data_IF_768348395635
#
_entry.id   IF_768348395635
#
_cell.length_a   1.000
_cell.length_b   1.000
_cell.length_c   1.000
_cell.angle_alpha   90.00
_cell.angle_beta   90.00
_cell.angle_gamma   90.00
#
_symmetry.space_group_name_H-M   'P 1'
#
loop_
_entity.id
_entity.type
_entity.pdbx_description
1 polymer ?
#
# COMPACT_ATOMS: atom_id res chain seq x y z
N UNK A 1 21.64 1.32 -0.18
CA UNK A 1 20.29 0.99 0.36
C UNK A 1 19.56 0.89 -0.76
N UNK A 2 18.60 -0.62 -0.99
CA UNK A 2 18.01 -0.68 -1.87
C UNK A 2 16.81 0.49 -1.70
N UNK A 3 15.78 0.82 -2.94
CA UNK A 3 14.74 1.13 -2.69
C UNK A 3 14.11 0.41 -3.04
N UNK A 4 12.72 0.34 -1.94
CA UNK A 4 11.62 -0.37 -1.89
C UNK A 4 10.31 -0.13 -0.87
N UNK A 5 10.08 -1.34 -0.80
CA UNK A 5 8.58 -1.71 -0.09
C UNK A 5 9.66 -1.83 1.49
N UNK A 6 9.62 -1.19 2.61
CA UNK A 6 9.97 -1.84 3.90
C UNK A 6 8.72 -1.21 4.78
N UNK A 7 8.33 -2.74 5.59
CA UNK A 7 7.42 -2.08 6.30
C UNK A 7 7.61 -1.53 8.05
N UNK A 8 9.14 -1.63 7.97
CA UNK A 8 9.27 -1.23 9.49
C UNK A 8 10.41 0.57 9.02
N UNK A 9 10.22 0.84 7.94
CA UNK A 9 10.76 2.13 7.28
C UNK A 9 10.08 3.20 8.09
N UNK A 10 8.95 3.33 8.09
CA UNK A 10 7.65 4.50 8.41
C UNK A 10 6.37 3.60 8.64
N UNK A 11 5.76 3.81 9.72
CA UNK A 11 5.03 3.61 10.73
C UNK A 11 3.54 4.17 10.79
N UNK A 12 2.97 3.63 11.05
CA UNK A 12 1.52 4.15 11.58
C UNK A 12 1.37 3.77 13.06
N UNK A 13 0.95 3.99 14.02
CA UNK A 13 0.52 3.51 15.47
C UNK A 13 -0.47 2.74 15.22
N UNK A 14 0.13 1.17 15.88
CA UNK A 14 -0.74 -0.03 16.24
C UNK A 14 -2.61 0.60 16.43
N UNK A 15 -2.24 0.95 17.37
CA UNK A 15 -3.71 1.77 18.06
C UNK A 15 -4.74 2.57 16.43
N UNK A 16 -3.98 3.33 15.82
CA UNK A 16 -4.68 4.27 14.25
C UNK A 16 -4.53 2.75 13.71
N UNK A 17 -3.62 1.84 13.04
CA UNK A 17 -3.91 0.77 12.33
C UNK A 17 -5.13 -0.15 12.71
N UNK A 18 -4.99 -0.58 14.33
CA UNK A 18 -6.50 -1.28 14.48
C UNK A 18 -7.57 -0.47 14.31
N UNK A 19 -7.77 0.70 14.58
CA UNK A 19 -8.99 1.59 14.40
C UNK A 19 -9.63 1.42 13.08
N UNK A 20 -8.37 1.90 12.10
CA UNK A 20 -8.77 1.65 10.81
C UNK A 20 -9.34 0.49 10.18
N UNK A 21 -8.22 -0.91 10.69
CA UNK A 21 -8.82 -2.30 10.27
C UNK A 21 -10.71 -2.13 10.65
N UNK A 22 -10.76 -1.85 11.84
CA UNK A 22 -12.35 -2.82 12.06
C UNK A 22 -13.22 -1.53 11.85
N UNK A 23 -12.67 -0.12 11.25
CA UNK A 23 -14.03 1.04 10.95
C UNK A 23 -14.13 0.81 9.23
N UNK A 24 -15.56 1.02 8.91
CA UNK A 24 -15.92 0.86 7.79
C UNK A 24 -15.02 1.62 6.46
N UNK A 25 -14.69 1.52 5.34
CA UNK A 25 -13.96 2.16 4.49
C UNK A 25 -15.20 3.40 3.75
N UNK A 26 -14.48 4.33 3.85
CA UNK A 26 -15.40 5.90 3.69
C UNK A 26 -15.09 6.13 2.11
N UNK A 27 -15.56 7.07 1.29
CA UNK A 27 -15.17 7.71 0.30
C UNK A 27 -14.30 8.60 0.07
N UNK A 28 -13.40 8.59 1.30
CA UNK A 28 -12.67 10.11 1.79
C UNK A 28 -11.23 9.61 1.65
N UNK A 29 -9.70 10.29 0.88
CA UNK A 29 -8.90 10.27 1.00
C UNK A 29 -8.38 10.58 2.60
N UNK A 30 -8.75 11.42 3.39
CA UNK A 30 -8.33 12.13 4.16
C UNK A 30 -8.51 11.09 5.47
N UNK A 31 -9.17 9.99 4.74
CA UNK A 31 -9.51 8.88 6.00
C UNK A 31 -8.27 7.66 6.51
N UNK A 32 -7.27 7.68 5.08
CA UNK A 32 -6.26 6.98 4.38
C UNK A 32 -4.92 7.45 5.63
N UNK A 33 -4.50 6.39 6.92
CA UNK A 33 -3.84 6.81 7.63
C UNK A 33 -2.04 6.82 7.17
N UNK A 34 -0.95 8.13 7.15
CA UNK A 34 -0.49 8.24 6.34
C UNK A 34 -0.33 8.76 5.04
N UNK A 35 -1.59 9.07 4.68
CA UNK A 35 -1.72 9.91 3.09
C UNK A 35 -1.94 11.71 3.73
N UNK A 36 -1.19 12.49 3.64
CA UNK A 36 -1.40 13.72 3.73
C UNK A 36 -2.17 14.35 2.39
N UNK A 37 -2.25 15.51 2.94
CA UNK A 37 -2.93 16.47 1.77
C UNK A 37 -2.38 16.80 0.86
N UNK A 38 -0.58 16.99 0.36
CA UNK A 38 0.20 16.71 -0.43
C UNK A 38 0.11 15.74 -1.52
N UNK A 39 -0.07 14.36 -0.53
CA UNK A 39 -0.30 12.92 -1.19
C UNK A 39 -1.56 12.62 -2.04
N UNK A 40 -2.36 13.31 -1.38
CA UNK A 40 -4.26 13.75 -1.77
C UNK A 40 -4.17 14.77 -3.13
N UNK A 41 -3.38 15.87 -3.28
CA UNK A 41 -3.41 16.46 -4.26
C UNK A 41 -2.22 15.69 -5.39
N UNK A 42 -1.50 14.70 -5.22
CA UNK A 42 -0.93 14.45 -6.29
C UNK A 42 -1.14 13.16 -6.53
N UNK A 43 -2.41 12.26 -6.26
CA UNK A 43 -3.26 11.40 -6.28
C UNK A 43 -4.20 11.59 -7.23
N UNK A 44 -4.52 13.03 -7.41
CA UNK A 44 -5.88 13.75 -7.91
C UNK A 44 -4.89 13.86 -9.67
N UNK A 45 -3.60 14.97 -9.32
CA UNK A 45 -3.30 14.92 -10.50
C UNK A 45 -2.90 13.97 -11.40
N UNK A 46 -3.18 13.80 -12.69
CA UNK A 46 -2.64 12.75 -13.47
C UNK A 46 -3.26 13.35 -14.73
N UNK A 47 -2.58 13.02 -16.11
CA UNK A 47 -3.26 13.42 -17.30
C UNK A 47 -4.28 12.56 -17.94
N UNK A 48 -4.35 11.60 -17.63
CA UNK A 48 -5.24 10.21 -17.63
C UNK A 48 -6.53 10.22 -16.64
N UNK A 49 -7.51 10.88 -16.98
CA UNK A 49 -8.26 11.17 -16.16
C UNK A 49 -9.28 9.46 -15.27
N UNK A 50 -9.11 8.40 -16.11
CA UNK A 50 -9.48 7.35 -15.10
C UNK A 50 -8.05 6.71 -14.45
N UNK A 51 -7.05 7.33 -14.65
CA UNK A 51 -5.83 7.12 -13.59
C UNK A 51 -5.71 7.75 -12.41
N UNK A 52 -7.03 9.01 -12.27
CA UNK A 52 -6.66 10.18 -11.49
C UNK A 52 -7.50 9.20 -9.98
N UNK A 53 -7.19 9.24 -9.30
CA UNK A 53 -7.51 9.44 -7.88
C UNK A 53 -8.06 10.17 -6.81
N UNK A 54 -9.48 10.13 -6.91
CA UNK A 54 -10.18 11.32 -6.04
C UNK A 54 -10.88 10.60 -4.89
N UNK A 55 -10.92 9.62 -4.98
CA UNK A 55 -11.66 8.70 -3.19
C UNK A 55 -10.59 7.74 -2.91
N UNK A 56 -11.04 6.64 -1.54
CA UNK A 56 -10.27 5.56 -1.24
C UNK A 56 -10.55 4.88 -1.65
N UNK A 57 -11.79 4.02 -2.93
CA UNK A 57 -11.83 3.23 -3.37
C UNK A 57 -11.32 3.02 -4.29
N UNK A 58 -11.11 4.02 -4.94
CA UNK A 58 -10.26 4.26 -6.57
C UNK A 58 -8.77 3.69 -5.61
N UNK A 59 -8.18 3.99 -4.50
CA UNK A 59 -7.14 4.14 -4.57
C UNK A 59 -6.41 2.31 -3.90
N UNK A 60 -7.46 1.71 -3.59
CA UNK A 60 -7.88 0.46 -2.96
C UNK A 60 -7.93 -0.58 -4.45
N UNK A 61 -8.74 0.18 -5.34
CA UNK A 61 -9.05 -0.62 -6.55
C UNK A 61 -7.38 -0.60 -7.57
N UNK A 62 -6.68 0.39 -7.25
CA UNK A 62 -5.39 0.95 -7.97
C UNK A 62 -4.40 -0.49 -7.02
N UNK A 63 -4.95 -0.50 -5.94
CA UNK A 63 -3.67 -1.37 -5.36
C UNK A 63 -4.15 -2.77 -5.91
N UNK A 64 -5.46 -3.53 -5.80
CA UNK A 64 -5.78 -4.62 -6.29
C UNK A 64 -5.60 -4.90 -7.92
N UNK A 65 -5.91 -3.45 -8.56
CA UNK A 65 -5.31 -4.09 -10.16
C UNK A 65 -3.90 -4.41 -10.67
N UNK A 66 -3.02 -3.79 -9.42
CA UNK A 66 -1.35 -3.81 -9.51
C UNK A 66 -1.36 -5.82 -8.90
N UNK A 67 -2.07 -6.32 -8.30
CA UNK A 67 -1.77 -7.49 -7.83
C UNK A 67 -1.71 -9.34 -9.33
N UNK A 68 -1.84 -8.31 -10.38
CA UNK A 68 -1.79 -9.12 -11.57
C UNK A 68 -1.09 -7.87 -12.76
N UNK A 69 -0.91 -8.57 -13.76
CA UNK A 69 -0.95 -9.85 -14.42
C UNK A 69 0.36 -10.33 -13.85
N UNK A 70 0.34 -12.32 -13.44
CA UNK A 70 1.68 -12.69 -13.53
C UNK A 70 2.63 -12.66 -14.13
N UNK A 71 4.13 -13.28 -13.71
CA UNK A 71 5.06 -12.96 -14.87
C UNK A 71 5.58 -14.64 -15.37
N UNK A 72 4.62 -15.61 -15.73
CA UNK A 72 4.76 -16.69 -16.74
C UNK A 72 3.57 -17.23 -16.78
N UNK A 73 3.56 -18.15 -17.99
CA UNK A 73 2.57 -18.56 -18.66
C UNK A 73 1.59 -19.31 -17.17
N UNK A 74 0.87 -19.62 -17.49
CA UNK A 74 -0.29 -19.75 -16.29
C UNK A 74 -0.25 -19.19 -14.84
N UNK A 75 0.38 -18.25 -14.51
CA UNK A 75 0.31 -17.37 -13.40
C UNK A 75 -0.70 -16.30 -13.74
N UNK A 76 -1.68 -15.98 -13.05
CA UNK A 76 -2.73 -14.71 -13.35
C UNK A 76 -1.85 -13.67 -12.27
N UNK A 77 -1.48 -13.74 -11.16
CA UNK A 77 -1.21 -13.05 -9.83
C UNK A 77 0.23 -13.18 -9.59
N UNK A 78 0.70 -11.60 -8.92
CA UNK A 78 2.13 -11.78 -8.11
C UNK A 78 2.04 -12.60 -7.14
N UNK A 79 2.99 -12.63 -6.46
CA UNK A 79 3.64 -12.55 -4.86
C UNK A 79 3.19 -11.38 -3.85
N UNK A 80 2.86 -11.66 -2.93
CA UNK A 80 2.56 -10.14 -1.74
C UNK A 80 3.75 -9.76 -1.76
N UNK A 81 4.88 -9.91 -1.53
CA UNK A 81 6.29 -9.18 -1.49
C UNK A 81 6.34 -8.50 -2.48
N UNK A 82 5.87 -9.08 -4.11
CA UNK A 82 6.06 -8.17 -5.18
C UNK A 82 4.97 -6.80 -5.15
N UNK A 83 3.73 -7.92 -4.74
CA UNK A 83 2.87 -6.40 -4.80
C UNK A 83 3.16 -5.56 -4.15
N UNK A 84 3.63 -5.39 -2.73
CA UNK A 84 3.58 -4.68 -1.90
C UNK A 84 4.37 -3.18 -2.71
N UNK A 85 5.97 -4.02 -3.41
CA UNK A 85 6.70 -3.47 -4.09
C UNK A 85 6.11 -2.22 -5.25
N UNK A 86 5.75 -3.27 -5.73
CA UNK A 86 4.86 -2.71 -7.10
C UNK A 86 3.79 -1.46 -6.54
N UNK A 87 3.39 -1.35 -5.46
CA UNK A 87 2.39 -0.18 -5.17
C UNK A 87 3.09 1.02 -4.12
N UNK A 88 4.37 0.55 -4.16
CA UNK A 88 5.27 1.63 -3.63
C UNK A 88 6.00 2.41 -4.76
N UNK A 89 6.10 1.78 -5.91
CA UNK A 89 6.73 2.61 -6.50
C UNK A 89 5.99 2.74 -7.80
N UNK A 90 4.17 2.43 -7.81
CA UNK A 90 3.36 3.49 -8.18
C UNK A 90 3.30 4.68 -7.94
N UNK A 91 3.45 4.64 -5.92
CA UNK A 91 3.21 5.81 -5.68
C UNK A 91 4.16 6.88 -5.34
N UNK A 92 5.52 6.56 -5.83
CA UNK A 92 6.75 6.86 -5.89
C UNK A 92 6.55 7.58 -7.67
N UNK A 93 5.88 6.98 -8.28
CA UNK A 93 5.69 7.82 -10.08
C UNK A 93 4.67 8.69 -9.97
N UNK A 94 3.25 8.50 -9.22
CA UNK A 94 2.11 9.47 -8.32
C UNK A 94 3.41 10.83 -8.14
N UNK A 95 4.50 10.52 -7.83
CA UNK A 95 5.11 12.02 -6.69
C UNK A 95 4.99 11.92 -5.45
N UNK A 96 4.71 10.85 -5.05
CA UNK A 96 4.60 10.77 -3.41
C UNK A 96 5.78 10.07 -2.67
N UNK A 97 6.42 11.36 -1.93
CA UNK A 97 7.86 11.32 -1.74
C UNK A 97 8.09 11.07 0.11
N UNK A 98 6.87 11.13 0.54
CA UNK A 98 7.05 10.22 2.19
C UNK A 98 5.80 9.36 2.23
N UNK A 99 6.43 8.60 3.54
CA UNK A 99 5.72 7.50 4.23
C UNK A 99 5.40 6.23 2.89
N UNK A 100 5.45 6.41 2.11
CA UNK A 100 5.05 5.65 1.30
C UNK A 100 5.02 4.25 1.72
N UNK A 101 5.81 3.28 2.58
CA UNK A 101 6.11 2.30 3.03
C UNK A 101 4.45 2.18 4.24
N UNK A 102 4.40 3.24 5.19
CA UNK A 102 3.16 3.45 5.82
C UNK A 102 1.82 3.27 5.19
N UNK A 103 1.79 4.22 3.72
CA UNK A 103 0.55 4.35 2.84
C UNK A 103 0.72 2.35 2.68
N UNK A 104 1.75 1.81 2.06
CA UNK A 104 1.46 0.24 1.29
C UNK A 104 0.98 -0.21 2.36
N UNK A 105 1.59 -0.51 3.71
CA UNK A 105 1.54 -0.92 4.46
C UNK A 105 -0.27 -0.89 5.10
N UNK A 106 -0.83 0.45 4.99
CA UNK A 106 -2.32 0.26 5.55
C UNK A 106 -3.26 0.09 4.57
N UNK A 107 -3.22 0.16 3.29
CA UNK A 107 -3.98 -0.12 2.05
C UNK A 107 -3.65 -1.91 2.03
N UNK A 108 -3.11 -2.51 2.58
CA UNK A 108 -2.84 -3.61 2.26
C UNK A 108 -3.63 -4.84 3.64
N UNK A 109 -3.29 -4.04 4.48
CA UNK A 109 -3.78 -4.88 5.99
C UNK A 109 -5.34 -4.78 6.13
N UNK A 110 -5.63 -3.25 5.31
CA UNK A 110 -6.98 -3.14 5.41
C UNK A 110 -7.72 -4.06 4.34
N UNK A 111 -6.98 -3.98 3.05
CA UNK A 111 -7.09 -5.05 1.85
C UNK A 111 -7.42 -6.55 2.58
N UNK A 112 -6.66 -6.97 3.01
CA UNK A 112 -6.68 -8.06 3.88
C UNK A 112 -7.88 -8.56 5.00
N UNK A 113 -8.46 -7.73 5.35
CA UNK A 113 -9.64 -7.88 5.78
C UNK A 113 -10.89 -8.36 5.09
N UNK A 114 -10.57 -7.65 3.68
CA UNK A 114 -12.03 -8.59 2.93
C UNK A 114 -11.38 -9.50 1.58
N UNK A 115 -9.97 -9.66 1.79
CA UNK A 115 -9.27 -11.01 0.64
C UNK A 115 -7.83 -11.37 1.59
N UNK A 116 -8.73 -12.42 2.06
CA UNK A 116 -7.54 -13.02 2.95
C UNK A 116 -6.18 -13.43 1.74
N UNK A 117 -5.37 -13.29 2.57
CA UNK A 117 -4.04 -14.16 1.94
C UNK A 117 -3.04 -12.82 0.82
N UNK A 118 -3.88 -12.03 1.02
CA UNK A 118 -3.20 -10.75 0.20
C UNK A 118 -2.00 -10.12 1.02
N UNK A 119 -1.80 -9.95 1.57
CA UNK A 119 -0.86 -9.48 2.56
C UNK A 119 -0.20 -10.38 3.84
N UNK A 120 1.07 -10.31 4.02
CA UNK A 120 1.65 -11.20 5.10
C UNK A 120 2.36 -10.40 5.51
N UNK A 121 2.40 -9.71 6.56
CA UNK A 121 3.22 -9.40 7.46
C UNK A 121 4.26 -10.19 7.72
N UNK A 122 4.18 -11.60 8.17
CA UNK A 122 5.26 -12.27 8.55
C UNK A 122 6.47 -12.53 7.39
N UNK A 123 5.91 -12.61 6.57
CA UNK A 123 7.44 -12.48 5.35
C UNK A 123 8.10 -11.57 5.23
N UNK A 124 8.13 -10.94 6.53
CA UNK A 124 9.41 -9.29 6.49
C UNK A 124 10.02 -9.57 8.17
N UNK A 125 9.51 -10.47 8.41
CA UNK A 125 10.02 -11.30 10.29
C UNK A 125 11.50 -11.57 9.72
N UNK A 126 12.37 -12.20 8.82
CA UNK A 126 13.18 -13.07 8.86
C UNK A 126 14.44 -11.72 8.73
N UNK A 127 14.14 -10.61 8.37
CA UNK A 127 15.17 -9.08 8.16
C UNK A 127 15.56 -8.44 9.38
N UNK A 128 14.63 -8.57 10.33
CA UNK A 128 14.80 -8.12 11.62
C UNK A 128 15.62 -8.71 13.16
N UNK A 129 16.35 -9.70 12.58
CA UNK A 129 16.71 -10.37 13.93
C UNK A 129 18.65 -9.99 13.78
N UNK A 130 18.94 -9.34 13.11
CA UNK A 130 20.28 -8.97 13.11
C UNK A 130 20.73 -7.17 14.15
N UNK A 131 20.17 -6.79 14.44
CA UNK A 131 20.63 -5.79 15.66
C UNK A 131 19.85 -5.61 16.92
N UNK A 132 20.77 -6.45 18.16
CA UNK A 132 20.81 -6.68 18.96
C UNK A 132 21.59 -7.25 19.94
N UNK A 133 23.12 -7.15 20.47
CA UNK A 133 23.96 -7.95 20.75
C UNK A 133 25.01 -6.79 21.27
#
# INVERSE_FOLDING_TARGET
MSEGYDPNKSRVSEDTMENFRNSPTEADLNTIPGLGKAGIKKLGECEVEDDKITNSYQLFGKFLMLKGPGKAEGQIEIACLEHMNKFWYWLKSRGINAHRSAIVRVIAEKSATFFQGIYDVNAYADDSDDEDE
#
